data_IF_723153179869
#
_entry.id   IF_723153179869
#
_cell.length_a   1.000
_cell.length_b   1.000
_cell.length_c   1.000
_cell.angle_alpha   90.00
_cell.angle_beta   90.00
_cell.angle_gamma   90.00
#
_symmetry.space_group_name_H-M   'P 1'
#
loop_
_entity.id
_entity.type
_entity.pdbx_description
1 polymer ?
#
# COMPACT_ATOMS: atom_id res chain seq x y z
N UNK A 1 11.76 4.82 10.79
CA UNK A 1 11.39 5.48 9.75
C UNK A 1 10.24 4.94 9.25
N UNK A 2 8.98 5.19 9.67
CA UNK A 2 7.85 4.37 8.91
C UNK A 2 8.20 4.71 7.18
N UNK A 3 7.46 3.85 6.27
CA UNK A 3 6.96 4.53 4.56
C UNK A 3 6.37 4.14 4.82
N UNK A 4 5.28 5.35 4.71
CA UNK A 4 3.83 5.51 3.82
C UNK A 4 3.50 4.24 2.24
N UNK A 5 2.78 4.00 2.33
CA UNK A 5 2.42 2.99 0.93
C UNK A 5 2.82 4.42 -0.31
N UNK A 6 2.60 5.48 0.23
CA UNK A 6 3.33 6.57 -1.11
C UNK A 6 4.82 6.25 -1.11
N UNK A 7 5.30 6.41 -0.02
CA UNK A 7 6.97 6.25 0.17
C UNK A 7 7.43 5.29 -0.83
N UNK A 8 6.65 3.69 -0.05
CA UNK A 8 7.10 2.24 -0.13
C UNK A 8 7.14 2.34 -1.92
N UNK A 9 5.75 2.91 -2.53
CA UNK A 9 5.55 2.81 -4.07
C UNK A 9 6.51 3.72 -4.65
N UNK A 10 6.84 4.92 -4.22
CA UNK A 10 7.89 6.00 -4.94
C UNK A 10 8.73 5.27 -5.00
N UNK A 11 9.46 4.75 -3.97
CA UNK A 11 11.00 4.28 -4.19
C UNK A 11 11.16 2.98 -5.11
N UNK A 12 10.34 2.30 -5.46
CA UNK A 12 10.06 1.31 -6.56
C UNK A 12 9.76 1.73 -7.39
N UNK A 13 9.61 2.81 -8.05
CA UNK A 13 9.34 3.58 -9.07
C UNK A 13 7.95 2.60 -9.86
N UNK A 14 6.91 2.19 -9.38
CA UNK A 14 5.53 1.57 -9.00
C UNK A 14 4.36 2.65 -10.34
N UNK A 15 4.19 2.13 -11.29
CA UNK A 15 3.67 2.59 -12.09
C UNK A 15 2.20 2.45 -11.33
N UNK A 16 1.66 3.57 -11.09
CA UNK A 16 -0.32 3.11 -10.69
C UNK A 16 -1.48 3.06 -11.67
N UNK A 17 -0.83 3.21 -12.96
CA UNK A 17 -1.64 2.74 -14.17
C UNK A 17 -1.69 1.26 -14.14
N UNK A 18 -0.28 0.50 -14.04
CA UNK A 18 -0.17 -0.77 -14.27
C UNK A 18 -0.57 -1.60 -13.19
N UNK A 19 -0.74 -0.73 -11.93
CA UNK A 19 -1.22 -1.42 -11.01
C UNK A 19 -2.56 -1.33 -10.48
N UNK A 20 -3.59 -0.43 -11.39
CA UNK A 20 -4.54 -0.04 -11.35
C UNK A 20 -5.14 -1.48 -12.67
N UNK A 21 -4.73 -1.66 -13.57
CA UNK A 21 -5.09 -2.52 -14.73
C UNK A 21 -4.63 -4.12 -13.80
N UNK A 22 -3.93 -4.55 -13.49
CA UNK A 22 -3.46 -5.97 -12.90
C UNK A 22 -4.46 -6.12 -11.39
N UNK A 23 -4.73 -5.04 -10.99
CA UNK A 23 -5.77 -5.22 -9.84
C UNK A 23 -7.13 -5.09 -9.53
N UNK A 24 -7.89 -3.70 -10.40
CA UNK A 24 -8.88 -3.88 -10.67
C UNK A 24 -9.14 -2.64 -9.62
N UNK A 25 -7.96 -1.70 -8.84
CA UNK A 25 -8.16 -0.85 -8.09
C UNK A 25 -8.01 0.11 -8.83
N UNK A 26 -9.65 1.35 -8.43
CA UNK A 26 -9.66 1.98 -9.57
C UNK A 26 -7.73 3.66 -9.46
N UNK A 27 -7.71 4.18 -10.57
CA UNK A 27 -6.32 4.96 -9.99
C UNK A 27 -6.64 6.16 -9.11
N UNK A 28 -8.31 6.22 -9.22
CA UNK A 28 -8.66 7.48 -7.95
C UNK A 28 -8.44 6.82 -6.55
N UNK A 29 -8.71 5.55 -6.49
CA UNK A 29 -8.62 4.79 -4.78
C UNK A 29 -7.20 4.71 -4.60
N UNK A 30 -6.35 4.17 -5.92
CA UNK A 30 -5.38 4.60 -5.83
C UNK A 30 -4.32 5.73 -5.54
N UNK A 31 -5.18 6.82 -5.64
CA UNK A 31 -4.02 8.38 -5.30
C UNK A 31 -4.78 8.06 -4.13
N UNK A 32 -5.96 8.82 -4.10
CA UNK A 32 -6.55 8.07 -1.97
C UNK A 32 -5.69 7.79 -1.12
N UNK A 33 -5.51 6.79 -1.26
CA UNK A 33 -4.45 5.33 -0.78
C UNK A 33 -3.15 6.04 -0.44
N UNK A 34 -2.63 6.69 -1.42
CA UNK A 34 -1.76 7.16 -1.60
C UNK A 34 -0.86 8.99 -1.22
N UNK A 35 -2.22 9.64 -0.79
CA UNK A 35 -2.22 10.75 -1.13
C UNK A 35 -3.12 11.31 0.47
N UNK A 36 -3.74 11.14 1.00
CA UNK A 36 -4.75 11.11 1.83
C UNK A 36 -4.72 10.38 3.31
N UNK A 37 -3.81 10.34 4.36
CA UNK A 37 -3.19 9.96 5.52
C UNK A 37 -4.42 9.51 6.46
N UNK A 38 -5.69 10.20 6.28
CA UNK A 38 -6.80 9.54 7.20
C UNK A 38 -7.76 8.04 6.34
N UNK A 39 -7.17 7.93 4.49
CA UNK A 39 -7.61 6.65 4.02
C UNK A 39 -6.82 5.25 4.56
N UNK A 40 -7.75 4.63 5.08
CA UNK A 40 -7.59 3.42 5.48
C UNK A 40 -7.28 2.59 4.39
N UNK A 41 -5.61 1.72 4.36
CA UNK A 41 -5.53 0.64 3.19
C UNK A 41 -6.62 -0.68 3.58
N UNK A 42 -7.23 -0.94 2.55
CA UNK A 42 -8.06 -2.31 3.26
C UNK A 42 -7.03 -3.69 3.07
N UNK A 43 -7.23 -4.42 3.90
CA UNK A 43 -6.11 -5.94 3.89
C UNK A 43 -6.15 -6.34 2.41
N UNK A 44 -7.46 -6.36 1.75
CA UNK A 44 -7.38 -6.86 0.47
C UNK A 44 -6.79 -5.62 -0.64
N UNK A 45 -6.68 -4.49 -0.50
CA UNK A 45 -6.02 -3.69 -1.17
C UNK A 45 -4.79 -3.68 -1.45
N UNK A 46 -4.26 -3.94 0.08
CA UNK A 46 -2.90 -4.40 0.53
C UNK A 46 -2.01 -5.49 -0.71
N UNK A 47 -3.28 -6.68 -0.44
CA UNK A 47 -3.01 -7.96 -0.94
C UNK A 47 -2.45 -7.99 -2.36
N UNK A 48 -3.37 -7.01 -3.27
CA UNK A 48 -3.70 -6.91 -4.22
C UNK A 48 -2.44 -6.25 -4.79
N UNK A 49 -2.69 -4.87 -4.22
CA UNK A 49 -1.20 -3.80 -4.36
C UNK A 49 -0.01 -4.75 -4.51
N UNK A 50 0.04 -5.74 -3.63
CA UNK A 50 1.51 -6.53 -3.17
C UNK A 50 2.04 -7.20 -4.78
N UNK A 51 0.98 -8.62 -4.68
CA UNK A 51 0.92 -8.89 -5.75
C UNK A 51 1.44 -8.46 -6.95
N UNK A 52 0.97 -6.73 -7.39
CA UNK A 52 0.76 -6.55 -8.86
C UNK A 52 2.23 -5.93 -8.53
N UNK A 53 2.84 -5.91 -7.78
CA UNK A 53 4.43 -5.24 -7.93
C UNK A 53 5.59 -6.04 -7.18
N UNK A 54 4.82 -7.58 -7.64
CA UNK A 54 5.64 -8.90 -7.17
C UNK A 54 6.29 -8.58 -5.63
N UNK A 55 5.83 -8.23 -4.91
CA UNK A 55 6.05 -8.48 -3.29
C UNK A 55 5.47 -9.01 -2.59
N UNK A 56 6.01 -9.62 -1.44
CA UNK A 56 4.81 -10.92 -0.88
C UNK A 56 4.17 -9.77 0.24
N UNK A 57 3.20 -10.59 0.05
CA UNK A 57 1.75 -9.63 0.97
C UNK A 57 2.17 -9.11 2.52
N UNK A 58 3.02 -10.46 2.77
CA UNK A 58 3.26 -9.82 4.52
C UNK A 58 4.65 -9.08 4.22
N UNK A 59 5.46 -8.94 3.74
CA UNK A 59 6.53 -8.06 3.98
C UNK A 59 5.81 -6.47 3.20
N UNK A 60 5.22 -6.29 2.61
CA UNK A 60 4.70 -5.27 2.36
C UNK A 60 3.36 -5.16 3.89
N UNK A 61 2.65 -5.65 4.06
CA UNK A 61 2.22 -5.47 5.69
C UNK A 61 3.25 -4.60 6.76
N UNK A 62 4.05 -5.53 7.07
CA UNK A 62 4.95 -5.09 7.75
C UNK A 62 6.17 -3.84 7.68
N UNK A 63 6.17 -3.68 6.53
CA UNK A 63 7.35 -2.39 5.96
C UNK A 63 5.49 -1.25 6.26
N UNK A 64 4.36 -1.20 5.47
CA UNK A 64 3.56 -0.21 6.53
C UNK A 64 3.20 -0.13 7.68
N UNK A 65 2.99 -1.25 8.24
CA UNK A 65 1.91 -1.13 10.10
C UNK A 65 3.21 -2.20 10.96
N UNK A 66 4.23 -2.55 10.40
CA UNK A 66 5.17 -2.92 11.58
C UNK A 66 5.70 -2.48 12.68
N UNK A 67 5.56 -1.21 12.88
CA UNK A 67 5.17 -0.59 14.64
C UNK A 67 3.94 -0.31 15.31
N UNK A 68 2.67 -0.95 14.58
CA UNK A 68 1.37 -0.86 14.95
C UNK A 68 1.61 -0.93 16.28
N UNK A 69 1.00 -0.61 17.87
CA UNK A 69 0.99 -1.26 18.48
C UNK A 69 -0.41 -1.51 19.45
N UNK A 70 -0.66 -2.18 20.18
CA UNK A 70 -1.99 -1.86 20.95
C UNK A 70 -1.99 -0.46 21.81
N UNK A 71 -3.36 0.17 21.61
CA UNK A 71 -3.07 1.25 22.63
C UNK A 71 -3.33 0.92 24.27
N UNK A 72 -2.41 0.92 25.15
CA UNK A 72 -2.14 0.79 26.41
C UNK A 72 -1.26 -0.38 26.65
N UNK A 73 -0.11 -0.87 25.77
CA UNK A 73 0.61 -1.85 25.80
C UNK A 73 1.83 -1.11 25.37
#
# INVERSE_FOLDING_TARGET
MHDTLRKYLAQRSVNKSEVSRRTGISKVRLSELTLNERTHLRAKELYLIALAINVDPCELLKQIFGDVKLEGE
#
